data_IF_831590526942
#
_entry.id   IF_831590526942
#
_cell.length_a   1.000
_cell.length_b   1.000
_cell.length_c   1.000
_cell.angle_alpha   90.00
_cell.angle_beta   90.00
_cell.angle_gamma   90.00
#
_symmetry.space_group_name_H-M   'P 1'
#
loop_
_entity.id
_entity.type
_entity.pdbx_description
1 polymer ?
#
# COMPACT_ATOMS: atom_id res chain seq x y z
N UNK A 1 0.15 14.64 9.53
CA UNK A 1 1.42 13.60 9.71
C UNK A 1 0.89 12.39 8.50
N UNK A 2 1.07 12.05 7.31
CA UNK A 2 0.57 11.77 6.03
C UNK A 2 0.41 9.93 6.20
N UNK A 3 1.29 9.69 7.21
CA UNK A 3 0.84 7.74 7.37
C UNK A 3 1.68 7.18 8.70
N UNK A 4 1.26 6.33 9.16
CA UNK A 4 1.98 5.55 9.99
C UNK A 4 2.84 4.33 9.75
N UNK A 5 4.30 4.16 9.95
CA UNK A 5 4.87 3.47 10.06
C UNK A 5 5.45 2.77 10.90
N UNK A 6 4.88 1.22 11.07
CA UNK A 6 5.59 0.31 12.14
C UNK A 6 6.98 -0.44 11.68
N UNK A 7 7.92 -0.68 11.95
CA UNK A 7 8.83 -1.33 12.17
C UNK A 7 9.48 -2.06 13.72
N UNK A 8 9.46 -3.16 13.17
CA UNK A 8 9.10 -4.32 13.68
C UNK A 8 11.16 -5.15 14.02
N UNK A 9 11.22 -5.23 15.33
CA UNK A 9 12.79 -5.90 15.44
C UNK A 9 12.60 -7.07 14.78
N UNK A 10 13.69 -7.61 14.62
CA UNK A 10 14.54 -9.28 14.40
C UNK A 10 14.17 -9.55 16.32
N UNK A 11 14.24 -11.29 15.91
CA UNK A 11 14.23 -11.97 17.11
C UNK A 11 15.47 -11.17 18.46
N UNK A 12 15.35 -11.32 19.33
CA UNK A 12 15.92 -11.30 20.58
C UNK A 12 15.87 -9.41 20.32
N UNK A 13 15.59 -9.05 19.38
CA UNK A 13 15.69 -7.01 19.50
C UNK A 13 14.74 -6.70 20.43
N UNK A 14 14.54 -5.40 20.34
CA UNK A 14 14.08 -4.52 20.77
C UNK A 14 13.95 -3.27 20.02
N UNK A 15 12.59 -2.17 20.42
CA UNK A 15 11.87 -0.83 19.68
C UNK A 15 13.28 -0.33 20.12
N UNK A 16 14.48 0.11 20.73
CA UNK A 16 15.43 1.29 20.89
C UNK A 16 16.47 0.58 20.04
N UNK A 17 16.47 -0.60 19.88
CA UNK A 17 18.02 -1.11 18.83
C UNK A 17 17.22 -0.90 17.52
N UNK A 18 16.04 -1.01 17.17
CA UNK A 18 15.57 -0.58 15.70
C UNK A 18 15.45 0.87 15.77
N UNK A 19 15.32 1.36 16.16
CA UNK A 19 15.05 2.74 15.94
C UNK A 19 16.84 3.43 15.59
N UNK A 20 17.57 3.21 16.28
CA UNK A 20 19.07 2.86 15.63
C UNK A 20 19.88 1.99 14.35
N UNK A 21 19.26 0.90 13.98
CA UNK A 21 19.50 0.36 13.20
C UNK A 21 18.61 0.82 11.60
N UNK A 22 17.05 0.66 11.92
CA UNK A 22 16.69 1.19 10.95
C UNK A 22 17.17 2.98 10.44
N UNK A 23 17.05 3.49 11.44
CA UNK A 23 17.24 5.06 10.90
C UNK A 23 15.69 5.92 10.93
N UNK A 24 15.11 5.16 10.87
CA UNK A 24 13.80 5.44 10.23
C UNK A 24 12.93 6.79 11.08
N UNK A 25 13.47 6.75 11.87
CA UNK A 25 12.80 8.61 12.28
C UNK A 25 13.24 9.45 11.44
N UNK A 26 14.62 9.39 11.11
CA UNK A 26 15.12 10.68 10.02
C UNK A 26 14.40 10.68 8.87
N UNK A 27 14.07 9.60 8.25
CA UNK A 27 13.12 9.71 7.00
C UNK A 27 11.76 10.37 7.50
N UNK A 28 11.17 9.22 8.59
CA UNK A 28 9.89 10.33 8.81
C UNK A 28 9.59 11.47 9.15
N UNK A 29 11.15 11.92 10.10
CA UNK A 29 11.24 13.57 9.91
C UNK A 29 11.10 14.51 8.73
N UNK A 30 11.62 14.08 7.57
CA UNK A 30 12.25 14.38 5.95
C UNK A 30 10.86 14.73 5.61
N UNK A 31 9.91 13.50 5.75
CA UNK A 31 8.81 13.46 4.78
C UNK A 31 7.69 13.58 5.42
N UNK A 32 7.31 13.75 6.65
CA UNK A 32 6.27 14.13 7.27
C UNK A 32 4.90 12.99 8.02
N UNK A 33 5.66 12.17 8.40
CA UNK A 33 4.94 10.63 8.57
C UNK A 33 5.39 10.05 10.28
N UNK A 34 4.76 9.43 10.92
CA UNK A 34 4.65 9.04 11.61
C UNK A 34 5.11 7.84 11.68
N UNK A 35 6.14 7.36 12.99
CA UNK A 35 7.00 5.91 12.85
C UNK A 35 6.56 5.33 14.50
N UNK A 36 6.25 3.98 14.27
CA UNK A 36 6.33 3.24 15.51
C UNK A 36 7.01 2.07 15.68
N UNK A 37 8.00 1.85 16.88
CA UNK A 37 8.61 0.55 17.11
C UNK A 37 7.96 -0.06 18.46
N UNK A 38 7.17 -0.93 17.94
CA UNK A 38 6.43 -1.92 19.17
C UNK A 38 7.77 -2.63 19.23
N UNK A 39 7.45 -3.44 20.42
CA UNK A 39 8.14 -4.49 21.14
C UNK A 39 7.29 -5.65 21.09
N UNK A 40 7.89 -6.67 20.36
CA UNK A 40 7.38 -8.24 20.44
C UNK A 40 6.97 -8.56 22.01
N UNK A 41 6.70 -9.80 22.82
CA UNK A 41 6.42 -10.05 23.91
C UNK A 41 7.78 -10.88 24.06
N UNK A 42 8.17 -11.85 25.18
CA UNK A 42 9.05 -12.70 25.46
C UNK A 42 8.82 -14.17 25.60
N UNK A 43 9.41 -14.74 24.76
CA UNK A 43 9.20 -15.96 24.48
C UNK A 43 9.54 -17.39 26.57
N UNK A 44 9.45 -18.14 26.46
CA UNK A 44 9.93 -19.18 27.70
C UNK A 44 11.21 -18.40 28.07
N UNK A 45 11.91 -18.84 27.04
CA UNK A 45 13.06 -18.58 27.01
C UNK A 45 14.16 -17.47 27.67
N UNK A 46 13.04 -16.29 27.76
CA UNK A 46 13.44 -15.00 27.68
C UNK A 46 13.98 -14.10 26.58
N UNK A 47 13.55 -14.75 25.22
CA UNK A 47 13.92 -13.93 24.10
C UNK A 47 12.70 -13.19 23.46
N UNK A 48 13.06 -11.64 23.13
CA UNK A 48 11.97 -11.17 22.69
C UNK A 48 11.77 -11.38 21.13
N UNK A 49 10.35 -11.91 20.84
CA UNK A 49 10.14 -11.77 19.24
C UNK A 49 8.11 -11.76 18.66
N UNK A 50 8.57 -11.81 17.56
CA UNK A 50 6.82 -11.86 17.08
C UNK A 50 6.94 -12.99 16.62
N UNK A 51 5.45 -13.99 17.19
CA UNK A 51 5.28 -15.16 17.06
C UNK A 51 4.52 -15.08 14.99
N UNK A 52 5.46 -15.68 14.65
CA UNK A 52 5.50 -16.32 13.40
C UNK A 52 5.32 -17.62 13.01
N UNK A 53 5.12 -18.45 13.82
CA UNK A 53 5.02 -19.91 13.79
C UNK A 53 6.02 -20.40 13.32
N UNK A 54 7.38 -19.94 14.23
CA UNK A 54 8.77 -20.74 14.27
C UNK A 54 8.61 -22.00 15.02
N UNK A 55 9.44 -23.51 14.39
CA UNK A 55 9.61 -24.62 15.00
C UNK A 55 9.67 -24.30 16.73
N UNK A 56 10.36 -23.13 17.26
CA UNK A 56 11.16 -23.29 18.41
C UNK A 56 9.90 -22.48 19.58
N UNK A 57 8.59 -22.39 18.62
CA UNK A 57 7.80 -21.50 19.40
C UNK A 57 6.73 -22.13 19.77
N UNK A 58 6.61 -23.34 18.80
CA UNK A 58 5.25 -24.02 18.64
C UNK A 58 4.24 -24.10 19.51
N UNK A 59 4.72 -23.72 20.93
CA UNK A 59 3.60 -23.95 22.08
C UNK A 59 3.28 -22.68 22.71
N UNK A 60 4.16 -21.38 21.68
CA UNK A 60 3.62 -19.75 21.71
C UNK A 60 2.37 -19.68 21.20
N UNK A 61 1.15 -18.95 22.05
CA UNK A 61 -0.31 -18.78 21.69
C UNK A 61 -0.33 -17.56 21.62
N UNK A 62 0.98 -16.51 21.36
CA UNK A 62 1.01 -14.83 21.31
C UNK A 62 -0.03 -14.49 19.94
N UNK A 63 -0.75 -13.38 19.96
CA UNK A 63 -1.69 -13.13 19.09
C UNK A 63 -0.96 -11.65 18.46
N UNK A 64 0.20 -11.55 17.74
CA UNK A 64 0.89 -10.65 17.71
C UNK A 64 0.66 -9.77 16.48
N UNK A 65 -0.52 -10.37 15.59
CA UNK A 65 -1.13 -9.61 14.64
C UNK A 65 -2.36 -8.82 15.09
N UNK A 66 -3.11 -9.09 16.13
CA UNK A 66 -4.05 -8.65 16.59
C UNK A 66 -3.84 -7.13 17.69
N UNK A 67 -2.38 -7.52 18.25
CA UNK A 67 -1.65 -6.46 19.27
C UNK A 67 -1.40 -5.46 18.10
N UNK A 68 -0.70 -5.78 16.63
CA UNK A 68 -0.45 -4.50 16.16
C UNK A 68 -1.35 -4.01 15.25
N UNK A 69 -2.38 -4.85 15.21
CA UNK A 69 -3.94 -4.15 14.71
C UNK A 69 -4.63 -3.43 15.76
N UNK A 70 -4.44 -3.70 16.55
CA UNK A 70 -5.42 -2.41 18.10
C UNK A 70 -4.45 -1.50 18.29
N UNK A 71 -2.75 -1.94 17.98
CA UNK A 71 -1.96 -0.46 18.25
C UNK A 71 -2.18 0.47 16.99
N UNK A 72 -2.47 -0.40 15.90
CA UNK A 72 -2.72 1.15 14.85
C UNK A 72 -3.87 1.78 14.86
N UNK A 73 -4.94 0.90 14.96
CA UNK A 73 -6.22 2.20 15.48
C UNK A 73 -5.68 2.98 16.55
N UNK A 74 -5.29 2.22 17.85
CA UNK A 74 -5.29 2.70 18.57
C UNK A 74 -4.61 4.47 18.43
N UNK A 75 -2.85 4.10 17.90
CA UNK A 75 -2.57 5.53 17.20
C UNK A 75 -3.08 6.66 16.58
N UNK A 76 -4.12 5.55 15.08
CA UNK A 76 -4.89 6.57 14.13
C UNK A 76 -5.67 6.97 14.82
N UNK A 77 -6.72 7.11 16.01
CA UNK A 77 -7.82 7.49 16.80
C UNK A 77 -7.01 8.81 17.44
N UNK A 78 -5.85 8.28 18.35
CA UNK A 78 -5.68 9.18 19.10
C UNK A 78 -4.46 10.53 18.49
N UNK A 79 -3.76 10.28 17.60
CA UNK A 79 -3.27 11.41 16.53
C UNK A 79 -3.41 11.50 15.34
N UNK A 80 -4.89 11.07 15.21
CA UNK A 80 -5.93 11.90 13.97
C UNK A 80 -5.16 11.29 12.69
N UNK A 81 -4.25 10.00 12.35
CA UNK A 81 -3.53 9.63 11.03
C UNK A 81 -4.52 9.07 10.37
N UNK A 82 -3.58 9.00 8.94
CA UNK A 82 -4.97 8.61 7.51
C UNK A 82 -4.80 7.42 7.63
N UNK A 83 -6.22 6.77 7.58
CA UNK A 83 -6.34 5.17 7.84
C UNK A 83 -6.32 4.30 6.93
N UNK A 84 -5.42 5.51 5.59
CA UNK A 84 -5.27 4.27 4.50
C UNK A 84 -4.04 4.55 3.97
N UNK A 85 -3.30 4.98 5.33
CA UNK A 85 -1.39 5.00 5.10
C UNK A 85 -0.94 4.25 5.91
N UNK A 86 -1.49 3.39 6.54
CA UNK A 86 -0.55 2.75 7.67
C UNK A 86 0.09 1.15 6.62
N UNK A 87 1.68 1.46 6.94
CA UNK A 87 2.45 0.19 6.86
C UNK A 87 3.30 -0.02 7.46
N UNK A 88 3.61 -1.31 7.19
CA UNK A 88 4.96 -2.36 8.14
C UNK A 88 6.03 -2.39 7.57
N UNK A 89 7.32 -2.33 7.88
CA UNK A 89 8.37 -2.74 7.77
C UNK A 89 9.08 -3.56 8.69
N UNK A 90 10.29 -4.27 9.00
CA UNK A 90 10.43 -5.21 9.53
C UNK A 90 11.79 -6.01 9.29
N UNK A 91 13.05 -6.54 10.37
CA UNK A 91 13.72 -7.43 10.38
C UNK A 91 13.98 -8.11 10.52
N UNK A 92 13.97 -9.36 9.65
CA UNK A 92 14.31 -10.51 10.52
C UNK A 92 13.08 -11.56 10.61
N UNK A 93 12.70 -12.03 12.05
CA UNK A 93 11.28 -12.16 12.57
C UNK A 93 10.43 -11.23 12.30
N UNK A 94 10.69 -9.82 12.41
CA UNK A 94 10.07 -8.68 12.05
C UNK A 94 9.70 -8.38 10.60
N UNK A 95 10.31 -9.05 9.93
CA UNK A 95 10.37 -9.12 7.74
C UNK A 95 9.49 -10.01 8.22
N UNK A 96 9.47 -11.20 8.64
CA UNK A 96 8.30 -12.38 8.92
C UNK A 96 7.08 -12.00 9.11
N UNK A 97 7.20 -11.35 9.99
CA UNK A 97 5.71 -10.80 11.20
C UNK A 97 5.13 -9.57 9.73
N UNK A 98 5.74 -9.03 8.95
CA UNK A 98 5.26 -7.70 8.23
C UNK A 98 4.91 -8.95 6.82
N UNK A 99 5.09 -10.24 6.45
CA UNK A 99 4.20 -11.87 5.19
C UNK A 99 2.92 -11.42 6.64
N UNK A 100 3.16 -11.55 7.27
CA UNK A 100 1.95 -11.91 7.96
C UNK A 100 0.37 -11.46 8.00
N UNK A 101 1.10 -10.03 8.91
CA UNK A 101 0.57 -9.02 8.44
C UNK A 101 -0.59 -8.64 6.84
N UNK A 102 0.59 -8.77 5.77
CA UNK A 102 -0.20 -8.45 4.43
C UNK A 102 -1.15 -9.69 4.55
N UNK A 103 -0.97 -10.79 4.80
CA UNK A 103 -1.87 -11.83 5.07
C UNK A 103 -2.92 -12.01 5.40
N UNK A 104 -3.00 -11.63 6.86
CA UNK A 104 -3.69 -11.23 8.05
C UNK A 104 -4.41 -10.13 8.49
N UNK A 105 -4.07 -8.94 8.12
CA UNK A 105 -4.18 -7.70 8.01
C UNK A 105 -4.29 -6.52 7.01
N UNK A 106 -4.76 -6.92 5.84
CA UNK A 106 -4.57 -6.17 4.98
C UNK A 106 -5.79 -5.54 4.69
N UNK A 107 -6.67 -5.22 5.54
CA UNK A 107 -7.60 -4.10 5.84
C UNK A 107 -7.19 -2.97 6.33
N UNK A 108 -6.11 -3.22 7.27
CA UNK A 108 -5.31 -2.12 8.40
C UNK A 108 -3.97 -1.90 7.25
N UNK A 109 -3.42 -2.63 6.85
CA UNK A 109 -2.01 -2.28 6.52
C UNK A 109 -2.03 -2.37 5.03
N UNK A 110 -1.87 -1.45 4.12
CA UNK A 110 -2.04 -1.22 3.00
C UNK A 110 -0.34 -1.29 2.40
N UNK A 111 0.58 -1.63 2.58
CA UNK A 111 1.48 -2.12 2.17
C UNK A 111 2.18 -2.69 3.02
N UNK A 112 3.29 -3.80 3.09
CA UNK A 112 4.13 -4.17 3.59
C UNK A 112 5.68 -4.03 3.11
N UNK A 113 6.47 -3.81 3.84
CA UNK A 113 8.39 -4.13 3.21
C UNK A 113 9.01 -4.86 4.25
N UNK A 114 8.78 -6.07 4.14
CA UNK A 114 9.88 -6.90 5.02
C UNK A 114 11.62 -6.82 4.53
N UNK A 115 12.25 -6.98 5.10
CA UNK A 115 13.91 -7.01 5.51
C UNK A 115 14.44 -8.09 5.98
N UNK A 116 15.34 -8.76 5.26
CA UNK A 116 16.34 -10.05 5.42
C UNK A 116 14.76 -10.99 5.98
N UNK A 117 14.04 -10.95 5.72
CA UNK A 117 12.38 -12.13 6.30
C UNK A 117 12.51 -13.04 5.50
N UNK A 118 11.49 -14.06 5.86
CA UNK A 118 10.86 -15.24 5.24
C UNK A 118 9.71 -15.28 5.11
N UNK A 119 9.60 -15.99 4.19
CA UNK A 119 7.75 -16.39 4.30
C UNK A 119 7.41 -17.98 4.49
N UNK A 120 6.83 -18.19 6.01
CA UNK A 120 6.84 -19.87 6.13
C UNK A 120 6.14 -19.97 5.22
N UNK A 121 6.32 -21.41 5.43
CA UNK A 121 5.36 -22.28 4.45
C UNK A 121 3.78 -22.50 4.59
N UNK A 122 3.54 -22.38 6.38
CA UNK A 122 2.65 -22.57 7.07
C UNK A 122 1.45 -21.09 6.80
N UNK A 123 1.88 -19.93 6.38
CA UNK A 123 1.61 -18.36 6.24
C UNK A 123 1.36 -18.75 5.13
N UNK A 124 1.87 -19.59 3.15
CA UNK A 124 1.37 -19.55 2.17
C UNK A 124 0.07 -20.02 2.11
N UNK A 125 -0.17 -21.35 3.10
CA UNK A 125 -1.11 -22.18 3.03
C UNK A 125 -2.51 -21.86 3.57
N UNK A 126 -2.54 -20.71 4.50
CA UNK A 126 -3.35 -20.03 5.24
C UNK A 126 -3.88 -18.35 4.96
N UNK A 127 -2.84 -17.68 3.87
CA UNK A 127 -2.93 -16.55 3.19
C UNK A 127 -4.47 -16.12 2.86
N UNK A 128 -5.04 -15.35 3.05
CA UNK A 128 -5.65 -14.89 2.44
C UNK A 128 -6.34 -14.09 2.72
N UNK A 129 -5.66 -12.42 2.04
CA UNK A 129 -5.84 -11.57 2.49
C UNK A 129 -7.10 -10.88 1.91
N UNK A 130 -8.07 -9.58 2.85
CA UNK A 130 -8.91 -9.12 2.61
C UNK A 130 -8.37 -8.13 1.38
N UNK A 131 -8.20 -7.21 1.08
CA UNK A 131 -7.29 -6.84 0.29
C UNK A 131 -5.59 -7.13 -0.53
N UNK A 132 -6.19 -6.83 -2.08
CA UNK A 132 -4.52 -7.06 -2.37
C UNK A 132 -3.48 -6.29 -2.11
N UNK A 133 -2.63 -6.40 -1.48
CA UNK A 133 -1.16 -5.72 -1.07
C UNK A 133 0.01 -5.50 -1.48
N UNK A 134 0.61 -4.33 -1.82
CA UNK A 134 1.61 -4.48 -2.07
C UNK A 134 2.66 -4.74 -1.15
N UNK A 135 3.65 -5.40 -1.63
CA UNK A 135 4.92 -5.81 -1.18
C UNK A 135 6.28 -5.80 -1.42
N UNK A 136 7.12 -5.23 -0.70
CA UNK A 136 8.59 -4.96 -1.32
C UNK A 136 9.98 -5.70 -0.24
N UNK A 137 10.44 -6.71 -0.52
CA UNK A 137 11.55 -7.94 0.17
C UNK A 137 12.76 -7.21 -0.08
N UNK A 138 13.74 -6.65 0.93
CA UNK A 138 14.96 -6.41 0.46
C UNK A 138 15.36 -8.03 1.14
N UNK A 139 16.65 -8.28 0.79
CA UNK A 139 17.29 -9.77 1.06
C UNK A 139 18.23 -9.96 0.40
N UNK A 140 19.39 -10.81 0.95
CA UNK A 140 20.99 -10.75 0.71
C UNK A 140 21.20 -12.09 0.03
N UNK A 141 21.57 -12.62 -0.71
CA UNK A 141 21.78 -13.61 -1.68
C UNK A 141 23.12 -14.26 -0.84
N UNK A 142 23.44 -13.88 -0.01
CA UNK A 142 24.76 -14.42 1.05
C UNK A 142 24.20 -14.55 2.74
N UNK A 143 22.81 -14.35 2.97
CA UNK A 143 22.25 -14.54 3.79
C UNK A 143 22.54 -15.51 4.55
N UNK A 144 22.76 -15.56 6.10
CA UNK A 144 23.61 -16.86 6.36
C UNK A 144 22.66 -17.73 7.45
N UNK A 145 21.69 -16.77 8.19
CA UNK A 145 20.38 -16.71 8.91
C UNK A 145 19.19 -16.97 8.08
N UNK A 146 18.70 -16.51 7.46
CA UNK A 146 17.77 -16.64 6.12
C UNK A 146 18.06 -16.83 4.73
N UNK A 147 18.17 -18.17 4.82
CA UNK A 147 18.71 -18.46 3.22
C UNK A 147 17.97 -17.73 2.01
N UNK A 148 18.38 -17.67 0.94
CA UNK A 148 17.95 -16.73 -0.43
C UNK A 148 17.18 -18.06 -1.03
N UNK A 149 17.31 -19.31 -0.93
CA UNK A 149 17.03 -20.61 -1.61
C UNK A 149 15.91 -21.17 -0.58
N UNK A 150 15.97 -20.91 0.38
CA UNK A 150 14.88 -21.02 1.67
C UNK A 150 15.27 -22.44 2.40
N UNK A 151 13.97 -22.59 3.30
CA UNK A 151 14.49 -23.93 3.80
C UNK A 151 13.16 -24.97 4.38
N UNK A 152 13.07 -25.46 2.78
CA UNK A 152 11.65 -25.93 2.87
C UNK A 152 11.56 -27.45 4.05
N UNK A 153 12.70 -27.53 3.88
CA UNK A 153 13.44 -29.24 4.68
C UNK A 153 13.73 -29.20 6.50
N UNK A 154 13.55 -27.58 6.65
CA UNK A 154 13.61 -27.45 8.19
C UNK A 154 14.79 -27.85 8.69
N UNK A 155 16.05 -27.60 7.79
CA UNK A 155 17.29 -28.01 8.41
C UNK A 155 17.90 -26.79 9.15
N UNK A 156 17.55 -25.68 9.40
CA UNK A 156 17.83 -24.63 10.24
C UNK A 156 17.28 -24.60 11.08
N UNK A 157 16.24 -25.52 11.32
CA UNK A 157 15.54 -25.31 12.75
C UNK A 157 14.39 -24.32 13.18
N UNK A 158 14.30 -23.39 12.39
CA UNK A 158 13.17 -22.24 12.02
C UNK A 158 11.89 -22.85 12.02
N UNK A 159 11.54 -23.61 11.09
CA UNK A 159 10.61 -24.18 10.59
C UNK A 159 11.13 -24.13 8.93
N UNK A 160 9.72 -24.75 8.32
CA UNK A 160 9.84 -24.85 6.77
C UNK A 160 9.69 -23.62 6.23
N UNK A 161 10.18 -22.68 5.29
CA UNK A 161 10.03 -21.30 4.68
C UNK A 161 10.54 -21.45 3.50
N UNK A 162 10.04 -20.76 2.31
CA UNK A 162 10.06 -20.45 1.02
C UNK A 162 11.29 -20.34 0.74
N UNK A 163 12.26 -19.91 -0.37
CA UNK A 163 13.08 -18.86 -0.84
C UNK A 163 12.63 -17.55 -0.42
N UNK A 164 13.66 -16.94 -1.27
CA UNK A 164 13.22 -15.21 -1.88
C UNK A 164 12.34 -15.18 -2.69
N UNK A 165 12.76 -15.60 -3.64
CA UNK A 165 12.41 -15.54 -5.16
C UNK A 165 11.15 -16.24 -5.04
N UNK A 166 10.72 -17.36 -4.82
CA UNK A 166 9.33 -18.18 -4.56
C UNK A 166 8.47 -17.71 -4.00
N UNK A 167 8.92 -16.97 -2.58
CA UNK A 167 7.72 -15.94 -1.79
C UNK A 167 7.74 -14.42 -2.50
N UNK A 168 8.61 -14.16 -3.53
CA UNK A 168 8.12 -13.31 -4.58
C UNK A 168 7.62 -13.58 -5.21
N UNK A 169 7.61 -14.74 -6.19
CA UNK A 169 6.52 -15.54 -7.16
C UNK A 169 5.21 -15.69 -6.73
N UNK A 170 5.11 -16.09 -5.21
CA UNK A 170 3.80 -16.22 -4.49
C UNK A 170 3.14 -15.06 -4.38
N UNK A 171 3.57 -13.65 -4.27
CA UNK A 171 2.60 -12.08 -3.97
C UNK A 171 2.58 -11.86 -5.62
N UNK A 172 3.36 -11.77 -6.41
CA UNK A 172 3.29 -11.73 -7.39
C UNK A 172 2.44 -12.41 -8.44
N UNK A 173 2.13 -13.99 -7.91
CA UNK A 173 1.06 -14.59 -8.56
C UNK A 173 -0.69 -14.39 -7.35
N UNK A 174 -0.80 -14.29 -6.19
CA UNK A 174 -1.62 -13.42 -5.14
C UNK A 174 -1.95 -11.99 -5.88
N UNK A 175 -1.43 -11.29 -6.26
CA UNK A 175 -1.88 -10.09 -7.05
C UNK A 175 -1.89 -9.82 -8.22
N UNK A 176 -1.76 -10.97 -8.76
CA UNK A 176 -2.09 -11.33 -10.61
C UNK A 176 -1.19 -10.64 -11.25
N UNK A 177 0.32 -10.03 -10.99
CA UNK A 177 0.79 -9.22 -11.98
C UNK A 177 1.33 -9.70 -12.91
N UNK A 178 1.13 -8.74 -14.12
CA UNK A 178 1.65 -9.09 -15.26
C UNK A 178 2.93 -8.42 -15.79
N UNK A 179 3.41 -7.56 -15.35
CA UNK A 179 4.72 -7.19 -16.44
C UNK A 179 5.83 -7.19 -15.30
N UNK A 180 7.07 -7.59 -15.07
CA UNK A 180 8.68 -7.63 -14.45
C UNK A 180 9.81 -6.90 -15.23
N UNK A 181 9.94 -5.97 -14.54
CA UNK A 181 11.04 -5.02 -14.85
C UNK A 181 12.16 -5.44 -14.17
N UNK A 182 13.99 -4.93 -14.57
CA UNK A 182 15.32 -5.61 -13.56
C UNK A 182 15.87 -4.96 -13.89
N UNK A 183 16.42 -3.91 -13.15
CA UNK A 183 17.80 -3.54 -13.05
C UNK A 183 18.74 -3.37 -12.24
N UNK A 184 19.76 -2.69 -12.49
CA UNK A 184 21.24 -3.27 -11.55
C UNK A 184 21.09 -1.37 -10.78
N UNK A 185 20.70 -1.74 -9.96
CA UNK A 185 20.93 0.16 -8.98
C UNK A 185 22.20 0.48 -8.91
N UNK A 186 22.78 2.00 -8.90
CA UNK A 186 24.29 2.64 -8.96
C UNK A 186 25.19 1.58 -7.54
N UNK A 187 26.00 0.82 -8.00
CA UNK A 187 26.92 1.27 -7.15
C UNK A 187 27.57 2.02 -6.34
N UNK A 188 26.95 2.49 -5.53
CA UNK A 188 27.77 3.85 -4.90
C UNK A 188 29.01 3.90 -3.59
N UNK A 189 29.01 2.14 -3.45
CA UNK A 189 30.08 1.76 -2.72
C UNK A 189 30.85 0.39 -2.93
N UNK A 190 31.32 0.29 -3.82
CA UNK A 190 31.93 -0.98 -4.79
C UNK A 190 33.06 -1.71 -3.87
N UNK A 191 33.54 -1.26 -2.52
CA UNK A 191 33.85 -1.99 -1.31
C UNK A 191 33.18 -2.70 -0.73
N UNK A 192 32.15 -2.73 -0.83
CA UNK A 192 31.58 -3.51 0.20
C UNK A 192 31.07 -4.94 -0.10
N UNK A 193 31.52 -5.18 -1.20
CA UNK A 193 31.49 -6.23 -2.10
C UNK A 193 30.16 -6.96 -2.71
N UNK A 194 29.00 -6.49 -2.32
CA UNK A 194 27.23 -6.29 -2.45
C UNK A 194 27.29 -5.14 -3.98
N UNK A 195 25.99 -5.62 -4.39
CA UNK A 195 25.41 -4.88 -5.58
C UNK A 195 24.23 -4.74 -5.60
N UNK A 196 23.04 -4.51 -5.58
CA UNK A 196 21.54 -4.38 -5.67
C UNK A 196 20.96 -4.62 -6.99
N UNK A 197 20.30 -5.53 -7.18
CA UNK A 197 19.39 -5.92 -8.53
C UNK A 197 17.86 -5.58 -7.78
N UNK A 198 17.38 -4.14 -8.42
CA UNK A 198 15.64 -4.32 -8.44
C UNK A 198 15.23 -5.17 -9.10
N UNK A 199 14.39 -5.48 -8.63
CA UNK A 199 13.42 -6.32 -9.47
C UNK A 199 11.63 -6.01 -9.40
N UNK A 200 10.89 -5.26 -10.02
CA UNK A 200 9.64 -4.95 -9.89
C UNK A 200 8.54 -5.50 -10.82
N UNK A 201 7.75 -6.63 -10.03
CA UNK A 201 6.19 -6.96 -10.02
C UNK A 201 5.42 -5.83 -10.72
N UNK A 202 4.57 -5.47 -11.52
CA UNK A 202 3.89 -4.27 -12.12
C UNK A 202 2.74 -4.96 -12.64
N UNK A 203 1.61 -3.86 -12.97
CA UNK A 203 0.48 -4.14 -13.87
C UNK A 203 -0.31 -5.70 -12.85
N UNK A 204 -0.34 -5.27 -11.92
CA UNK A 204 -1.37 -5.84 -10.72
C UNK A 204 -2.52 -5.77 -10.86
N UNK A 205 -3.35 -6.52 -9.98
CA UNK A 205 -4.48 -5.94 -9.56
C UNK A 205 -4.38 -4.87 -8.40
N UNK A 206 -5.51 -4.43 -9.14
CA UNK A 206 -5.98 -2.33 -7.73
C UNK A 206 -4.48 -1.79 -7.68
N UNK A 207 -3.36 -1.81 -8.83
CA UNK A 207 -2.19 -1.05 -8.82
C UNK A 207 -1.43 -1.45 -7.62
N UNK A 208 -1.70 -2.72 -7.05
CA UNK A 208 -0.48 -3.09 -6.06
C UNK A 208 0.39 -3.17 -7.03
N UNK A 209 1.93 -3.21 -6.60
CA UNK A 209 2.83 -3.68 -6.77
C UNK A 209 4.01 -4.76 -5.98
N UNK A 210 4.38 -5.83 -6.62
CA UNK A 210 5.47 -6.27 -5.89
C UNK A 210 7.10 -6.13 -6.39
N UNK A 211 8.06 -6.04 -4.76
CA UNK A 211 9.14 -5.37 -5.53
C UNK A 211 10.12 -6.36 -4.91
N UNK A 212 11.38 -6.69 -5.30
CA UNK A 212 12.42 -7.05 -4.52
C UNK A 212 14.16 -6.70 -4.70
N UNK A 213 14.31 -5.80 -3.93
CA UNK A 213 15.58 -5.98 -4.15
C UNK A 213 16.66 -7.51 -3.53
N UNK A 214 17.29 -7.75 -4.38
CA UNK A 214 18.20 -9.12 -4.29
C UNK A 214 19.26 -7.82 -4.06
N UNK A 215 19.77 -8.07 -2.70
CA UNK A 215 21.72 -7.17 -2.52
C UNK A 215 22.29 -8.47 -3.05
N UNK A 216 22.93 -8.85 -4.01
CA UNK A 216 23.79 -9.71 -4.18
C UNK A 216 25.27 -9.30 -3.67
N UNK A 217 25.25 -10.64 -3.02
CA UNK A 217 26.73 -10.80 -2.32
C UNK A 217 26.32 -10.18 -0.75
N UNK A 218 25.18 -9.13 -0.16
CA UNK A 218 24.67 -9.15 1.17
C UNK A 218 24.64 -10.52 1.58
N UNK A 219 24.80 -10.12 3.17
CA UNK A 219 24.10 -11.26 3.73
C UNK A 219 22.91 -10.18 4.91
N UNK A 220 22.59 -11.07 5.97
CA UNK A 220 21.72 -10.42 7.00
C UNK A 220 21.72 -9.03 7.83
N UNK A 221 21.70 -8.33 6.95
CA UNK A 221 21.84 -7.05 6.98
C UNK A 221 20.57 -5.85 6.48
N UNK A 222 20.65 -4.82 7.35
CA UNK A 222 19.38 -3.44 7.16
C UNK A 222 20.66 -2.56 5.94
N UNK A 223 20.57 -2.82 4.39
CA UNK A 223 21.60 -2.30 3.82
C UNK A 223 20.84 -0.74 3.50
N UNK A 224 22.09 -0.03 4.01
CA UNK A 224 22.25 1.29 4.60
C UNK A 224 22.91 1.61 6.11
N UNK A 225 22.66 0.62 6.94
CA UNK A 225 23.07 0.77 8.32
C UNK A 225 24.38 -0.54 8.03
N UNK A 226 23.92 -1.75 7.86
CA UNK A 226 25.23 -2.48 7.64
C UNK A 226 25.41 -3.77 6.11
N UNK A 227 26.61 -4.33 5.72
CA UNK A 227 26.32 -5.11 4.29
C UNK A 227 26.57 -4.18 3.59
N UNK A 228 25.25 -4.05 2.78
CA UNK A 228 25.27 -3.23 1.21
C UNK A 228 25.29 -1.85 2.05
N UNK A 229 26.07 -0.50 0.86
CA UNK A 229 26.03 0.59 1.54
C UNK A 229 25.42 1.34 0.45
N UNK A 230 24.99 1.14 -0.74
CA UNK A 230 24.72 1.52 -1.90
C UNK A 230 23.57 2.01 -2.07
N UNK A 231 22.75 1.72 -1.17
CA UNK A 231 20.91 1.75 -0.67
C UNK A 231 20.96 1.96 0.81
N UNK A 232 19.91 3.04 0.67
CA UNK A 232 19.46 3.53 2.18
C UNK A 232 17.87 2.73 2.20
N UNK A 233 17.87 1.45 2.52
CA UNK A 233 16.43 0.46 2.72
C UNK A 233 15.28 1.74 3.40
N UNK A 234 15.76 2.24 4.51
CA UNK A 234 14.78 3.16 4.77
C UNK A 234 13.67 3.87 4.06
N UNK A 235 14.97 4.59 3.19
CA UNK A 235 14.31 5.69 2.58
C UNK A 235 13.74 4.84 1.21
N UNK A 236 14.19 4.24 0.51
CA UNK A 236 13.72 3.31 -0.35
C UNK A 236 12.22 2.52 -0.02
N UNK A 237 12.38 1.79 1.41
CA UNK A 237 11.10 1.47 1.91
C UNK A 237 10.38 2.75 1.64
N UNK A 238 10.56 3.82 2.48
CA UNK A 238 9.21 5.01 2.33
C UNK A 238 8.86 5.10 1.14
N UNK A 239 9.79 5.62 -0.16
CA UNK A 239 9.39 5.67 -1.53
C UNK A 239 8.22 4.65 -1.96
N UNK A 240 8.69 3.33 -1.87
CA UNK A 240 8.01 2.22 -1.86
C UNK A 240 6.15 2.56 -0.96
N UNK A 241 6.63 2.70 -0.36
CA UNK A 241 5.10 2.88 0.64
C UNK A 241 4.36 4.24 0.21
N UNK A 242 5.19 5.34 -0.19
CA UNK A 242 4.06 6.51 -0.69
C UNK A 242 3.51 6.51 -1.84
N UNK A 243 4.65 5.48 -2.57
CA UNK A 243 4.31 5.49 -3.76
C UNK A 243 2.67 4.84 -3.95
N UNK A 244 2.19 3.89 -2.76
CA UNK A 244 1.03 3.19 -3.26
C UNK A 244 -0.27 4.19 -3.17
N UNK A 245 0.13 5.27 -3.17
CA UNK A 245 -1.33 6.69 -3.37
C UNK A 245 -1.28 6.93 -4.82
N UNK A 246 -2.49 6.23 -5.30
CA UNK A 246 -2.63 6.76 -6.70
C UNK A 246 -2.75 8.43 -6.54
N UNK A 247 -1.96 9.08 -7.70
CA UNK A 247 -1.77 10.77 -8.06
C UNK A 247 -2.90 10.61 -9.82
N UNK A 248 -3.94 10.96 -9.09
CA UNK A 248 -4.69 12.25 -10.23
C UNK A 248 -4.65 13.54 -10.59
N UNK A 249 -4.38 13.75 -11.78
CA UNK A 249 -4.73 14.78 -12.37
C UNK A 249 -5.64 15.01 -13.30
N UNK A 250 -6.84 16.35 -12.32
CA UNK A 250 -7.49 16.77 -13.23
C UNK A 250 -7.71 18.09 -13.90
N UNK A 251 -7.72 17.57 -14.76
CA UNK A 251 -7.76 19.25 -15.84
C UNK A 251 -9.18 19.59 -16.10
N UNK A 252 -9.26 21.16 -15.54
CA UNK A 252 -10.55 21.86 -15.34
C UNK A 252 -10.19 23.17 -16.19
N UNK A 253 -11.63 23.71 -16.81
CA UNK A 253 -11.92 24.49 -17.79
C UNK A 253 -12.65 25.93 -17.27
N UNK A 254 -12.16 27.19 -17.36
CA UNK A 254 -13.16 28.08 -17.14
C UNK A 254 -14.71 27.81 -17.11
N UNK A 255 -15.33 28.36 -15.80
CA UNK A 255 -16.49 28.12 -16.26
C UNK A 255 -17.06 26.67 -15.35
N UNK A 256 -18.47 25.83 -15.70
CA UNK A 256 -18.31 24.56 -15.28
C UNK A 256 -18.24 23.38 -15.79
N UNK A 257 -17.72 22.60 -15.06
CA UNK A 257 -17.08 20.86 -14.77
C UNK A 257 -18.11 20.35 -14.58
N UNK A 258 -18.14 18.66 -15.03
CA UNK A 258 -18.42 17.99 -13.84
C UNK A 258 -16.86 17.07 -13.57
N UNK A 259 -17.31 16.98 -12.60
CA UNK A 259 -16.60 16.49 -11.31
C UNK A 259 -16.96 15.39 -10.36
N UNK A 260 -15.66 14.46 -10.23
CA UNK A 260 -16.05 13.53 -9.29
C UNK A 260 -15.26 12.88 -8.44
N UNK A 261 -15.24 12.15 -7.78
CA UNK A 261 -14.26 11.45 -6.58
C UNK A 261 -14.07 10.24 -7.33
N UNK A 262 -12.72 10.25 -7.77
CA UNK A 262 -11.95 8.54 -8.37
C UNK A 262 -11.52 7.88 -7.89
N UNK A 263 -10.78 8.53 -6.68
CA UNK A 263 -9.84 8.12 -5.72
C UNK A 263 -10.50 7.93 -4.15
N UNK A 264 -10.32 7.00 -3.08
CA UNK A 264 -10.82 7.51 -1.71
C UNK A 264 -9.88 7.84 -1.25
N UNK A 265 -9.65 9.27 -0.60
CA UNK A 265 -9.25 9.93 0.20
C UNK A 265 -9.60 10.58 1.34
N UNK A 266 -8.56 10.61 2.16
CA UNK A 266 -8.65 11.21 3.64
C UNK A 266 -9.76 12.34 3.51
N UNK A 267 -9.35 13.59 2.93
CA UNK A 267 -10.66 14.66 3.09
C UNK A 267 -11.14 14.55 1.97
N UNK A 268 -12.52 14.55 1.58
CA UNK A 268 -13.21 14.84 0.32
C UNK A 268 -14.08 16.65 0.62
N UNK A 269 -13.43 17.04 1.30
CA UNK A 269 -14.28 18.34 0.84
C UNK A 269 -13.55 19.35 -0.31
N UNK A 270 -14.21 19.79 -0.80
CA UNK A 270 -14.13 20.50 -2.08
C UNK A 270 -13.57 21.45 -2.35
N UNK A 271 -12.80 22.15 -1.23
CA UNK A 271 -11.92 23.44 -1.17
C UNK A 271 -10.56 22.80 -0.74
N UNK A 272 -10.37 21.37 -0.13
CA UNK A 272 -8.92 20.43 -0.38
C UNK A 272 -8.91 20.14 -1.83
N UNK A 273 -9.80 19.55 -2.37
CA UNK A 273 -9.82 18.53 -3.92
C UNK A 273 -9.87 19.53 -4.93
N UNK A 274 -10.36 20.98 -4.74
CA UNK A 274 -10.46 21.75 -5.66
C UNK A 274 -10.65 23.06 -5.51
N UNK A 275 -9.06 23.51 -5.12
CA UNK A 275 -8.92 24.84 -4.17
C UNK A 275 -8.91 26.11 -5.01
N UNK A 276 -8.95 26.17 -5.94
CA UNK A 276 -9.45 27.46 -7.49
C UNK A 276 -10.75 27.22 -7.81
N UNK A 277 -11.64 26.03 -7.16
CA UNK A 277 -12.59 26.30 -7.95
C UNK A 277 -13.63 27.45 -6.86
N UNK A 278 -14.89 27.86 -7.58
CA UNK A 278 -15.36 29.50 -7.30
C UNK A 278 -16.31 28.88 -5.65
N UNK A 279 -16.03 29.23 -4.36
CA UNK A 279 -16.41 28.75 -3.26
C UNK A 279 -18.03 28.93 -3.44
N UNK A 280 -18.98 27.41 -2.97
CA UNK A 280 -20.31 27.61 -2.99
C UNK A 280 -20.94 27.10 -4.37
N UNK A 281 -19.73 26.80 -5.28
CA UNK A 281 -20.61 25.85 -6.56
C UNK A 281 -20.28 24.64 -6.84
N UNK A 282 -20.04 23.91 -5.82
CA UNK A 282 -19.72 22.56 -5.62
C UNK A 282 -21.62 22.21 -5.98
N UNK A 283 -22.50 21.41 -6.69
CA UNK A 283 -23.70 20.86 -6.95
C UNK A 283 -23.84 19.31 -7.28
N UNK A 284 -24.64 18.46 -6.22
CA UNK A 284 -24.96 17.34 -6.58
C UNK A 284 -26.35 17.51 -7.50
N UNK A 285 -26.89 16.05 -8.04
CA UNK A 285 -28.22 16.50 -8.60
C UNK A 285 -28.96 15.28 -7.82
N UNK A 286 -30.20 15.59 -7.82
CA UNK A 286 -30.92 14.41 -7.06
C UNK A 286 -32.76 15.58 -7.43
N UNK A 287 -33.11 15.28 -8.55
CA UNK A 287 -34.22 15.73 -9.20
C UNK A 287 -34.21 17.42 -8.83
N UNK A 288 -32.93 17.85 -8.89
CA UNK A 288 -32.70 19.25 -9.02
C UNK A 288 -31.34 19.26 -8.02
N UNK A 289 -31.06 20.69 -8.94
CA UNK A 289 -29.25 20.65 -7.67
C UNK A 289 -29.14 21.17 -6.37
N UNK A 290 -28.62 20.70 -5.70
CA UNK A 290 -28.06 20.53 -4.60
C UNK A 290 -26.90 21.24 -4.11
N UNK A 291 -26.67 22.27 -3.25
CA UNK A 291 -24.90 22.73 -2.88
C UNK A 291 -25.08 21.84 -1.66
N UNK A 292 -23.16 21.65 -1.97
CA UNK A 292 -22.59 20.32 -1.39
C UNK A 292 -20.62 21.12 -0.84
N UNK A 293 -20.78 20.54 0.16
CA UNK A 293 -19.31 20.88 0.52
C UNK A 293 -18.54 20.20 0.81
N UNK A 294 -18.70 18.54 0.16
CA UNK A 294 -17.80 17.53 0.15
C UNK A 294 -18.35 16.56 -0.79
N UNK A 295 -17.57 15.82 -1.29
CA UNK A 295 -17.53 14.74 -2.37
C UNK A 295 -18.06 13.54 -2.13
N UNK A 296 -19.10 12.77 -2.46
CA UNK A 296 -18.95 10.99 -2.58
C UNK A 296 -18.49 10.58 -3.20
N UNK A 297 -18.34 9.34 -3.39
CA UNK A 297 -17.71 8.08 -3.56
C UNK A 297 -18.75 7.83 -4.70
N UNK A 298 -19.14 7.86 -5.94
CA UNK A 298 -20.12 7.63 -7.19
C UNK A 298 -20.66 8.45 -7.32
N UNK A 299 -20.91 9.69 -6.72
CA UNK A 299 -21.76 10.64 -6.94
C UNK A 299 -20.83 11.68 -7.80
N UNK A 300 -21.30 12.23 -9.06
CA UNK A 300 -21.07 13.37 -9.63
C UNK A 300 -21.66 14.64 -9.33
N UNK A 301 -20.44 15.86 -9.45
CA UNK A 301 -20.98 16.94 -9.75
C UNK A 301 -20.62 17.91 -10.44
N UNK A 302 -21.63 19.23 -10.45
CA UNK A 302 -21.20 20.25 -10.98
C UNK A 302 -20.15 21.14 -10.31
N UNK A 303 -19.33 21.29 -11.14
CA UNK A 303 -18.81 22.30 -9.91
C UNK A 303 -17.84 23.68 -10.99
N UNK A 304 -17.77 24.61 -10.87
CA UNK A 304 -17.24 26.29 -11.18
C UNK A 304 -15.89 26.57 -11.05
N UNK A 305 -15.17 26.78 -11.80
CA UNK A 305 -14.06 27.43 -12.05
C UNK A 305 -13.50 28.64 -12.78
N UNK A 306 -12.81 29.86 -12.36
CA UNK A 306 -12.40 31.08 -12.84
C UNK A 306 -11.20 31.16 -13.86
N UNK A 307 -10.93 30.00 -13.95
CA UNK A 307 -9.91 29.70 -15.00
C UNK A 307 -9.86 28.28 -15.54
N UNK A 308 -8.46 28.16 -15.98
CA UNK A 308 -8.12 26.30 -16.74
C UNK A 308 -6.97 26.44 -15.85
N UNK A 309 -7.21 25.08 -15.43
CA UNK A 309 -5.57 24.71 -14.57
C UNK A 309 -6.23 23.35 -14.41
N UNK A 310 -5.05 22.39 -13.07
CA UNK A 310 -5.00 21.25 -12.94
C UNK A 310 -5.09 21.93 -11.55
N UNK A 311 -5.70 20.30 -11.26
CA UNK A 311 -5.40 19.66 -9.64
C UNK A 311 -5.08 18.48 -9.68
N UNK A 312 -4.07 17.99 -8.02
CA UNK A 312 -3.50 16.83 -8.20
C UNK A 312 -4.86 16.42 -6.82
N UNK A 313 -5.09 15.36 -7.21
CA UNK A 313 -5.93 14.48 -6.40
C UNK A 313 -4.91 13.19 -5.71
N UNK A 314 -4.77 13.07 -4.17
CA UNK A 314 -3.78 11.98 -3.73
C UNK A 314 -4.87 10.94 -3.15
N UNK A 315 -4.88 9.25 -3.04
CA UNK A 315 -5.42 8.91 -2.63
C UNK A 315 -5.62 7.22 -3.20
N UNK A 316 -6.63 6.56 -2.60
CA UNK A 316 -6.03 4.63 -3.23
C UNK A 316 -7.16 4.90 -3.64
N UNK A 317 -6.76 3.92 -4.63
CA UNK A 317 -7.50 3.64 -5.89
C UNK A 317 -8.78 2.94 -5.67
N UNK A 318 -10.28 3.24 -6.07
CA UNK A 318 -11.11 2.77 -6.21
C UNK A 318 -11.13 1.58 -7.46
N UNK A 319 -11.83 0.46 -7.42
CA UNK A 319 -11.69 -0.08 -8.72
C UNK A 319 -13.13 -1.39 -8.95
N UNK A 320 -13.94 -1.15 -7.63
CA UNK A 320 -15.39 -0.96 -7.79
C UNK A 320 -16.40 -0.39 -7.24
N UNK A 321 -17.29 0.21 -7.65
CA UNK A 321 -18.15 0.66 -6.88
C UNK A 321 -19.75 0.07 -6.74
N UNK A 322 -20.72 -0.40 -6.07
CA UNK A 322 -21.41 0.25 -6.13
C UNK A 322 -22.86 0.92 -5.39
N UNK A 323 -23.26 1.95 -6.95
CA UNK A 323 -24.04 2.86 -6.38
C UNK A 323 -25.75 3.15 -6.47
N UNK A 324 -26.19 3.04 -5.85
CA UNK A 324 -27.70 3.06 -6.50
C UNK A 324 -28.44 4.74 -7.02
N UNK A 325 -29.16 4.24 -8.26
CA UNK A 325 -29.76 4.98 -9.15
C UNK A 325 -31.38 5.70 -8.77
N UNK A 326 -31.75 6.64 -8.71
CA UNK A 326 -32.98 6.90 -8.52
C UNK A 326 -33.93 6.82 -10.31
N UNK A 327 -34.94 6.74 -10.26
CA UNK A 327 -35.64 7.04 -11.71
C UNK A 327 -35.62 8.61 -12.11
N UNK A 328 -34.82 8.65 -13.41
CA UNK A 328 -34.56 9.89 -14.47
C UNK A 328 -33.07 9.54 -14.63
N UNK A 329 -32.64 10.95 -14.44
CA UNK A 329 -31.03 11.82 -14.63
C UNK A 329 -30.73 11.76 -12.89
N UNK A 330 -29.33 11.08 -13.23
CA UNK A 330 -28.31 10.63 -12.31
C UNK A 330 -27.15 11.32 -12.53
N UNK A 331 -26.54 12.22 -11.73
CA UNK A 331 -25.03 12.54 -12.18
C UNK A 331 -24.30 11.22 -11.18
N UNK A 332 -23.11 10.97 -11.45
CA UNK A 332 -22.39 9.75 -11.42
C UNK A 332 -21.08 9.91 -11.31
N UNK A 333 -20.02 9.37 -10.44
CA UNK A 333 -18.53 9.77 -10.76
C UNK A 333 -18.19 7.73 -10.88
N UNK A 334 -17.23 8.22 -12.25
CA UNK A 334 -16.62 6.67 -12.44
C UNK A 334 -15.04 6.62 -11.43
N UNK A 335 -15.12 5.25 -11.20
CA UNK A 335 -13.61 4.26 -10.34
C UNK A 335 -12.23 4.86 -10.76
N UNK A 336 -11.32 4.67 -10.57
CA UNK A 336 -10.11 5.09 -10.72
C UNK A 336 -9.28 4.86 -11.96
N UNK A 337 -10.07 3.75 -12.74
CA UNK A 337 -9.51 3.36 -13.52
C UNK A 337 -10.90 3.80 -15.15
N UNK A 338 -10.56 3.90 -15.85
CA UNK A 338 -11.68 4.11 -17.19
C UNK A 338 -12.07 3.13 -17.65
N UNK A 339 -13.67 2.66 -17.45
CA UNK A 339 -14.46 0.98 -17.86
C UNK A 339 -15.36 1.46 -18.96
N UNK A 340 -15.70 0.28 -19.64
CA UNK A 340 -16.34 0.30 -20.35
C UNK A 340 -18.13 0.15 -20.22
N UNK A 341 -18.78 1.35 -20.58
CA UNK A 341 -20.09 0.91 -20.37
C UNK A 341 -20.74 -0.60 -20.40
N UNK A 342 -20.70 -1.44 -21.35
CA UNK A 342 -20.71 -2.54 -20.97
C UNK A 342 -20.25 -4.09 -19.66
N UNK A 343 -19.55 -3.44 -19.11
CA UNK A 343 -18.64 -4.03 -17.95
C UNK A 343 -19.63 -3.51 -16.67
N UNK A 344 -20.41 -2.17 -16.98
CA UNK A 344 -21.22 -1.91 -16.02
C UNK A 344 -22.52 -2.72 -15.47
N UNK A 345 -22.46 -3.49 -14.29
CA UNK A 345 -23.46 -4.70 -13.73
C UNK A 345 -24.90 -3.54 -13.63
N UNK A 346 -26.32 -3.79 -14.28
CA UNK A 346 -26.88 -3.10 -14.15
C UNK A 346 -28.22 -4.77 -13.93
N UNK A 347 -28.16 -5.17 -12.68
CA UNK A 347 -29.04 -5.93 -12.31
C UNK A 347 -30.76 -5.82 -12.62
N UNK A 348 -30.89 -4.45 -12.09
CA UNK A 348 -32.50 -3.96 -11.54
C UNK A 348 -32.48 -3.31 -13.27
N UNK A 349 -32.20 -2.79 -14.21
CA UNK A 349 -32.19 -2.88 -15.49
C UNK A 349 -32.52 -1.20 -15.89
N UNK A 350 -32.06 -0.15 -14.47
CA UNK A 350 -32.33 1.23 -14.34
C UNK A 350 -31.45 2.23 -15.48
N UNK A 351 -30.73 1.49 -16.04
CA UNK A 351 -29.82 2.02 -17.12
C UNK A 351 -30.51 1.99 -18.55
N UNK A 352 -31.26 2.76 -19.00
CA UNK A 352 -31.34 3.11 -20.37
C UNK A 352 -30.51 3.52 -21.53
N UNK A 353 -30.49 2.40 -22.45
CA UNK A 353 -29.16 1.84 -23.51
C UNK A 353 -29.04 3.78 -24.33
N UNK A 354 -28.47 3.67 -24.92
CA UNK A 354 -28.32 5.46 -24.81
C UNK A 354 -28.44 6.12 -24.50
N UNK A 355 -28.50 6.35 -23.12
CA UNK A 355 -28.55 7.23 -22.40
C UNK A 355 -27.55 7.55 -21.24
N UNK A 356 -25.65 7.03 -21.01
CA UNK A 356 -25.17 7.35 -20.83
C UNK A 356 -24.04 8.66 -21.49
N UNK A 357 -24.11 9.57 -20.86
CA UNK A 357 -23.44 11.13 -21.49
C UNK A 357 -22.29 11.41 -20.74
N UNK A 358 -21.18 11.76 -21.68
CA UNK A 358 -20.24 12.74 -20.52
C UNK A 358 -20.38 14.17 -21.09
N UNK A 359 -19.62 14.60 -20.26
CA UNK A 359 -19.45 16.71 -20.84
C UNK A 359 -18.27 16.76 -21.06
N UNK A 360 -18.43 17.50 -21.91
CA UNK A 360 -16.84 18.09 -22.78
C UNK A 360 -16.78 19.56 -22.73
N UNK A 361 -15.89 20.16 -23.03
CA UNK A 361 -15.56 21.51 -23.44
C UNK A 361 -16.74 22.08 -24.46
N UNK A 362 -17.47 20.62 -25.53
CA UNK A 362 -18.46 21.00 -26.78
C UNK A 362 -19.93 20.51 -26.40
N UNK A 363 -19.78 20.69 -24.76
CA UNK A 363 -21.32 20.11 -24.42
C UNK A 363 -21.51 18.48 -23.93
N UNK A 364 -22.37 18.02 -23.69
CA UNK A 364 -22.82 16.82 -23.36
C UNK A 364 -22.37 15.97 -25.28
N UNK A 365 -21.41 14.46 -24.47
CA UNK A 365 -21.57 13.52 -25.83
C UNK A 365 -21.88 12.51 -25.25
N UNK A 366 -22.03 11.51 -26.01
CA UNK A 366 -22.79 9.67 -25.89
C UNK A 366 -21.18 9.42 -25.43
N UNK A 367 -21.39 8.55 -24.10
CA UNK A 367 -20.55 7.74 -23.46
C UNK A 367 -20.50 6.78 -23.75
N UNK A 368 -21.56 5.71 -24.52
CA UNK A 368 -21.11 4.64 -25.12
C UNK A 368 -20.70 4.28 -26.13
N UNK A 369 -19.10 4.22 -26.11
CA UNK A 369 -18.43 4.55 -27.82
C UNK A 369 -18.21 2.33 -27.55
#
# INVERSE_FOLDING_TARGET
VDGLVFVLHGLGGNANGMIGYSQMNQVANDNGFAVVYPNGTFDQGGTRFWNVGYEIHFDETVDDVGFLVALAQFLQAEYNLDPDRIFSTGFSNGGDMCYLLGCEASDVFKAVAPVAGCLMEWITESCSPQNPISLFEIHGTQDNVTWWDGDLDNIGGWGAYLGTLQGIEFWSEMNNCTELTSEFLPNLNPNDGSMVISHKYLECTNSTEVWLYEVNGGGHDWPGSSGNMDINSSEEIWEFFNNQNTIMNVDYVPDWNLVGLALDVADASCNILFPESIEGTLFSFNNGYISETYLILGEGYWLRFGGSGTTTITGTPVNDLTISLEEGWNLIAGISNPINISEIEDPDGVIVPGTVYGFTTEGYSSAEI
#
